data_IF_590728581971
#
_entry.id   IF_590728581971
#
_cell.length_a   1.000
_cell.length_b   1.000
_cell.length_c   1.000
_cell.angle_alpha   90.00
_cell.angle_beta   90.00
_cell.angle_gamma   90.00
#
_symmetry.space_group_name_H-M   'P 1'
#
loop_
_entity.id
_entity.type
_entity.pdbx_description
1 polymer ?
#
# COMPACT_ATOMS: atom_id res chain seq x y z
N UNK A 1 11.13 -10.43 -16.81
CA UNK A 1 11.85 -11.69 -16.87
C UNK A 1 13.05 -11.81 -16.15
N UNK A 2 13.31 -12.99 -15.43
CA UNK A 2 14.42 -12.78 -14.68
C UNK A 2 14.70 -14.14 -15.76
N UNK A 3 15.68 -14.21 -16.76
CA UNK A 3 16.49 -14.94 -17.06
C UNK A 3 17.65 -15.60 -16.56
N UNK A 4 17.75 -16.48 -15.65
CA UNK A 4 18.84 -17.75 -14.98
C UNK A 4 19.38 -17.83 -16.01
N UNK A 5 20.96 -17.54 -16.39
CA UNK A 5 21.52 -17.87 -16.91
C UNK A 5 22.21 -18.34 -16.75
N UNK A 6 22.72 -19.96 -17.16
CA UNK A 6 23.92 -20.88 -16.76
C UNK A 6 25.28 -20.41 -16.96
N UNK A 7 25.28 -18.85 -16.87
CA UNK A 7 26.87 -18.53 -16.97
C UNK A 7 27.49 -18.56 -15.45
N UNK A 8 28.78 -18.79 -15.70
CA UNK A 8 29.49 -18.44 -14.54
C UNK A 8 29.58 -17.37 -13.75
N UNK A 9 29.83 -17.03 -12.40
CA UNK A 9 29.78 -16.06 -11.72
C UNK A 9 30.31 -14.44 -12.79
N UNK A 10 31.89 -15.42 -12.72
CA UNK A 10 32.78 -14.71 -13.77
C UNK A 10 32.33 -13.99 -14.76
N UNK A 11 31.42 -14.85 -15.83
CA UNK A 11 31.22 -14.78 -17.16
C UNK A 11 29.72 -13.67 -17.06
N UNK A 12 29.05 -13.79 -15.84
CA UNK A 12 27.91 -12.94 -15.33
C UNK A 12 28.82 -11.23 -15.47
N UNK A 13 29.58 -11.43 -14.26
CA UNK A 13 30.05 -9.78 -14.16
C UNK A 13 30.55 -9.35 -15.35
N UNK A 14 31.27 -9.89 -16.18
CA UNK A 14 32.08 -9.18 -17.34
C UNK A 14 30.87 -8.77 -18.44
N UNK A 15 29.40 -9.35 -18.48
CA UNK A 15 28.60 -9.24 -19.49
C UNK A 15 27.96 -8.08 -18.71
N UNK A 16 27.64 -7.95 -17.13
CA UNK A 16 27.22 -6.82 -16.71
C UNK A 16 28.18 -5.65 -16.64
N UNK A 17 29.20 -5.77 -16.61
CA UNK A 17 30.57 -4.67 -16.99
C UNK A 17 30.76 -4.06 -18.82
N UNK A 18 30.08 -4.70 -19.40
CA UNK A 18 29.86 -4.59 -20.91
C UNK A 18 28.34 -4.28 -21.14
N UNK A 19 27.37 -4.83 -20.42
CA UNK A 19 26.64 -3.25 -20.77
C UNK A 19 26.35 -2.53 -20.32
N UNK A 20 27.26 -1.87 -19.23
CA UNK A 20 27.33 -0.40 -18.67
C UNK A 20 26.43 0.41 -18.24
N UNK A 21 25.55 0.79 -19.34
CA UNK A 21 24.76 2.43 -18.50
C UNK A 21 23.02 1.49 -18.90
N UNK A 22 22.72 0.19 -19.77
CA UNK A 22 22.14 -0.18 -19.79
C UNK A 22 21.48 -0.81 -18.99
N UNK A 23 22.36 -1.02 -17.43
CA UNK A 23 21.60 -1.93 -16.49
C UNK A 23 22.30 -1.48 -15.65
N UNK A 24 21.23 -1.10 -14.16
CA UNK A 24 21.38 -0.64 -12.85
C UNK A 24 20.85 -1.28 -12.04
N UNK A 25 21.51 -1.72 -10.57
CA UNK A 25 20.74 -2.51 -9.32
C UNK A 25 19.94 -2.06 -8.51
N UNK A 26 19.17 -2.55 -8.20
CA UNK A 26 18.01 -2.36 -7.43
C UNK A 26 18.23 -2.12 -5.85
N UNK A 27 19.59 -2.58 -5.09
CA UNK A 27 20.62 -1.63 -3.68
C UNK A 27 21.72 -2.19 -4.46
N UNK A 28 22.59 -1.73 -3.59
CA UNK A 28 23.95 -2.13 -3.42
C UNK A 28 24.38 -3.25 -2.72
N UNK A 29 23.80 -3.68 -2.05
CA UNK A 29 23.83 -4.69 -1.18
C UNK A 29 23.09 -6.24 -1.33
N UNK A 30 22.58 -6.29 -3.21
CA UNK A 30 22.00 -7.37 -3.36
C UNK A 30 21.61 -7.15 -5.13
N UNK A 31 22.06 -8.36 -5.52
CA UNK A 31 22.79 -8.75 -6.99
C UNK A 31 21.39 -9.24 -7.82
N UNK A 32 20.65 -7.88 -7.62
CA UNK A 32 19.29 -8.20 -8.78
C UNK A 32 19.84 -6.81 -9.84
N UNK A 33 19.54 -7.10 -11.19
CA UNK A 33 19.59 -6.59 -12.00
C UNK A 33 18.69 -5.65 -12.81
N UNK A 34 18.62 -4.34 -13.28
CA UNK A 34 17.69 -4.45 -13.95
C UNK A 34 18.03 -3.70 -15.81
N UNK A 35 17.29 -4.45 -16.68
CA UNK A 35 18.11 -3.91 -18.00
C UNK A 35 17.44 -2.11 -17.90
N UNK A 36 17.63 -1.34 -18.42
CA UNK A 36 17.57 -0.13 -18.45
C UNK A 36 17.39 0.21 -19.87
N UNK A 37 15.75 0.52 -20.87
CA UNK A 37 16.00 0.79 -22.18
C UNK A 37 15.95 2.25 -22.54
N UNK A 38 16.74 2.35 -23.56
CA UNK A 38 16.79 3.86 -24.18
C UNK A 38 15.84 4.38 -23.46
N UNK A 39 14.59 4.37 -23.92
CA UNK A 39 13.21 5.27 -23.31
C UNK A 39 12.90 5.58 -21.62
N UNK A 40 14.04 4.59 -20.96
CA UNK A 40 14.00 4.73 -19.45
C UNK A 40 15.16 5.34 -18.95
N UNK A 41 16.54 5.74 -19.38
CA UNK A 41 17.74 6.16 -18.78
C UNK A 41 17.45 7.45 -18.30
N UNK A 42 16.48 8.17 -18.91
CA UNK A 42 16.10 9.61 -17.95
C UNK A 42 15.88 9.31 -16.87
N UNK A 43 15.22 8.39 -16.47
CA UNK A 43 14.52 8.41 -15.53
C UNK A 43 15.53 6.88 -14.20
N UNK A 44 16.87 6.45 -14.97
CA UNK A 44 18.02 5.89 -14.33
C UNK A 44 16.90 3.86 -14.22
N UNK A 45 16.20 3.93 -14.13
CA UNK A 45 15.30 2.63 -14.41
C UNK A 45 14.07 2.59 -14.89
N UNK A 46 13.48 1.07 -15.19
CA UNK A 46 12.32 0.96 -16.00
C UNK A 46 11.20 1.46 -14.56
N UNK A 47 9.90 1.55 -15.34
CA UNK A 47 8.69 1.57 -13.81
C UNK A 47 9.09 0.20 -12.82
N UNK A 48 8.31 0.84 -11.88
CA UNK A 48 8.54 0.08 -10.71
C UNK A 48 7.35 -1.72 -10.95
N UNK A 49 6.45 -0.92 -11.39
CA UNK A 49 5.13 -1.93 -11.83
C UNK A 49 6.37 -3.33 -12.75
N UNK A 50 6.43 -2.72 -13.36
CA UNK A 50 7.30 -4.42 -14.71
C UNK A 50 8.20 -5.38 -14.13
N UNK A 51 9.06 -4.98 -12.66
CA UNK A 51 10.08 -5.18 -12.32
C UNK A 51 9.57 -5.83 -10.36
N UNK A 52 8.65 -5.10 -9.74
CA UNK A 52 8.90 -5.30 -8.76
C UNK A 52 7.84 -6.62 -8.08
N UNK A 53 7.30 -7.77 -8.81
CA UNK A 53 7.40 -9.07 -8.77
C UNK A 53 8.42 -10.09 -8.64
N UNK A 54 8.92 -9.76 -10.03
CA UNK A 54 10.28 -10.60 -10.11
C UNK A 54 11.33 -10.38 -8.92
N UNK A 55 11.66 -9.11 -8.53
CA UNK A 55 12.03 -8.82 -7.43
C UNK A 55 11.71 -9.43 -6.26
N UNK A 56 10.46 -9.33 -5.79
CA UNK A 56 10.22 -10.01 -4.44
C UNK A 56 9.67 -12.00 -4.61
N UNK A 57 9.91 -12.23 -6.17
CA UNK A 57 10.07 -13.61 -5.68
C UNK A 57 11.35 -14.06 -6.02
N UNK A 58 12.53 -13.29 -6.46
CA UNK A 58 13.76 -13.34 -6.30
C UNK A 58 14.68 -13.32 -4.22
N UNK A 59 13.53 -12.70 -3.83
CA UNK A 59 13.78 -12.65 -2.41
C UNK A 59 12.84 -13.45 -2.11
N UNK A 60 12.30 -14.68 -2.33
CA UNK A 60 11.50 -15.17 -1.75
C UNK A 60 10.62 -14.84 -0.47
N UNK A 61 9.79 -13.84 -1.15
CA UNK A 61 9.10 -12.72 0.36
C UNK A 61 7.44 -12.27 -0.59
N UNK A 62 6.94 -12.15 0.25
CA UNK A 62 5.23 -12.16 0.10
C UNK A 62 5.10 -10.40 0.36
N UNK A 63 4.69 -9.69 -0.63
CA UNK A 63 4.54 -8.21 -0.48
C UNK A 63 3.16 -8.61 -1.68
N UNK A 64 2.74 -6.80 -1.37
CA UNK A 64 1.52 -5.90 -2.48
C UNK A 64 1.67 -4.44 -2.23
N UNK A 65 1.30 -4.19 -3.48
CA UNK A 65 0.91 -2.86 -3.85
C UNK A 65 0.29 -1.97 -2.84
N UNK A 66 0.36 -1.44 -2.13
CA UNK A 66 -0.11 -1.06 -0.93
C UNK A 66 -0.93 0.61 -0.92
N UNK A 67 -1.58 1.16 -0.06
CA UNK A 67 -1.95 2.29 0.36
C UNK A 67 -2.19 3.03 -1.06
N UNK A 68 -1.52 4.51 -1.38
CA UNK A 68 -2.28 5.26 -2.24
C UNK A 68 -1.56 4.69 -3.43
N UNK A 69 -0.16 4.14 -3.93
CA UNK A 69 -0.47 2.91 -4.93
C UNK A 69 -1.04 2.09 -5.15
N UNK A 70 -1.52 1.34 -4.47
CA UNK A 70 -3.10 0.29 -4.84
C UNK A 70 -4.12 1.15 -5.08
N UNK A 71 -4.25 2.12 -4.74
CA UNK A 71 -5.39 3.16 -4.86
C UNK A 71 -5.16 3.58 -5.87
N UNK A 72 -4.51 4.38 -6.72
CA UNK A 72 -4.22 4.78 -7.85
C UNK A 72 -4.28 3.61 -9.34
N UNK A 73 -4.26 2.45 -8.93
CA UNK A 73 -4.17 0.90 -10.07
C UNK A 73 -5.87 1.04 -9.61
N UNK A 74 -6.11 1.79 -8.94
CA UNK A 74 -8.08 1.14 -8.97
C UNK A 74 -8.91 2.80 -9.50
N UNK A 75 -7.52 3.58 -9.90
CA UNK A 75 -7.89 4.93 -10.64
C UNK A 75 -8.22 6.14 -9.90
N UNK A 76 -7.84 5.76 -8.23
CA UNK A 76 -8.05 6.43 -7.29
C UNK A 76 -6.92 7.18 -6.77
N UNK A 77 -6.60 8.50 -8.13
CA UNK A 77 -5.40 9.52 -7.68
C UNK A 77 -5.71 10.99 -7.54
N UNK A 78 -6.17 11.48 -6.43
CA UNK A 78 -6.47 12.49 -5.80
C UNK A 78 -4.56 13.41 -5.96
N UNK A 79 -3.58 13.30 -6.15
CA UNK A 79 -2.39 13.75 -6.52
C UNK A 79 -1.77 12.79 -7.24
N UNK A 80 -0.59 13.03 -8.24
CA UNK A 80 0.33 11.88 -8.47
C UNK A 80 1.09 11.47 -7.61
N UNK A 81 0.95 9.97 -7.25
CA UNK A 81 1.71 9.49 -6.28
C UNK A 81 3.25 9.32 -6.93
N UNK A 82 4.27 9.91 -6.15
CA UNK A 82 5.83 9.75 -6.38
C UNK A 82 6.95 9.14 -6.01
N UNK A 83 5.84 8.31 -5.43
CA UNK A 83 6.48 6.94 -4.09
C UNK A 83 5.90 6.33 -4.53
N UNK A 84 5.91 4.66 -4.70
CA UNK A 84 5.43 3.39 -4.79
C UNK A 84 5.50 3.10 -3.63
N UNK A 85 4.47 2.57 -2.88
CA UNK A 85 4.28 2.07 -1.63
C UNK A 85 3.82 0.52 -1.63
N UNK A 86 4.76 0.04 -1.00
CA UNK A 86 4.87 -1.84 -1.21
C UNK A 86 4.50 -1.77 0.55
N UNK A 87 3.77 -3.10 0.72
CA UNK A 87 3.63 -3.55 2.13
C UNK A 87 4.40 -4.84 2.04
N UNK A 88 4.70 -5.19 3.03
CA UNK A 88 6.13 -6.30 2.93
C UNK A 88 6.15 -7.07 4.22
N UNK A 89 6.73 -8.09 4.62
CA UNK A 89 6.68 -9.18 6.01
C UNK A 89 7.94 -8.55 7.00
N UNK A 90 9.17 -7.67 6.70
CA UNK A 90 10.02 -7.54 7.18
C UNK A 90 10.29 -5.93 7.18
N UNK A 91 10.77 -4.69 8.05
CA UNK A 91 11.02 -4.10 7.64
C UNK A 91 12.46 -3.71 6.01
N UNK A 92 12.53 -2.86 5.42
CA UNK A 92 13.22 -2.92 3.94
C UNK A 92 13.62 -1.44 3.99
N UNK A 93 15.15 -1.10 4.17
CA UNK A 93 15.47 0.14 3.51
C UNK A 93 14.69 0.32 2.15
N UNK A 94 14.34 1.94 1.93
CA UNK A 94 13.61 2.48 0.85
C UNK A 94 14.24 2.17 -0.32
N UNK A 95 14.20 1.83 -1.54
CA UNK A 95 15.01 2.06 -2.94
C UNK A 95 15.15 3.51 -3.29
N UNK A 96 16.21 3.79 -4.12
CA UNK A 96 16.49 4.63 -4.86
C UNK A 96 17.03 4.46 -5.96
N UNK A 97 16.45 4.33 -7.17
CA UNK A 97 17.09 3.97 -8.13
C UNK A 97 16.86 4.98 -9.15
N UNK A 98 17.83 5.97 -9.25
CA UNK A 98 17.84 7.39 -10.65
C UNK A 98 16.25 7.77 -9.69
N UNK A 99 15.28 8.16 -10.61
CA UNK A 99 14.33 8.99 -9.93
C UNK A 99 13.54 8.08 -9.66
N UNK A 100 13.10 7.06 -9.78
CA UNK A 100 12.41 5.94 -8.79
C UNK A 100 12.73 5.42 -7.22
N UNK A 101 11.00 5.91 -6.95
CA UNK A 101 11.21 5.63 -5.13
C UNK A 101 10.38 4.57 -4.97
N UNK A 102 10.74 3.75 -4.18
CA UNK A 102 10.00 2.57 -3.38
C UNK A 102 10.07 2.90 -1.79
N UNK A 103 9.07 2.88 -1.35
CA UNK A 103 8.47 2.39 -0.02
C UNK A 103 8.09 1.80 0.54
N UNK A 104 8.64 1.34 1.76
CA UNK A 104 8.14 -0.08 2.35
C UNK A 104 7.79 0.31 3.66
N UNK A 105 6.49 -0.70 3.15
CA UNK A 105 5.30 -0.37 5.00
C UNK A 105 5.35 -2.25 5.47
N UNK A 106 5.45 -2.23 7.03
CA UNK A 106 6.22 -3.48 7.69
C UNK A 106 3.99 -3.79 8.00
N UNK A 107 4.13 -5.02 7.72
CA UNK A 107 2.69 -5.56 8.34
C UNK A 107 2.32 -7.02 8.49
N UNK A 108 2.20 -7.22 10.06
CA UNK A 108 2.16 -8.77 10.40
C UNK A 108 0.70 -9.44 9.60
N UNK A 109 1.60 -10.72 9.26
CA UNK A 109 0.13 -11.47 8.85
C UNK A 109 0.03 -11.14 7.44
N UNK A 110 0.34 -10.55 6.59
CA UNK A 110 0.76 -10.24 5.17
C UNK A 110 0.12 -11.08 4.62
N UNK A 111 0.18 -12.07 4.02
CA UNK A 111 0.00 -13.18 3.67
C UNK A 111 -1.75 -14.00 3.29
N UNK A 112 -2.02 -13.17 4.54
CA UNK A 112 -3.62 -13.20 4.74
C UNK A 112 -4.39 -12.34 4.36
N UNK A 113 -3.70 -11.25 4.17
CA UNK A 113 -4.50 -9.85 3.62
C UNK A 113 -5.15 -10.34 2.10
N UNK A 114 -6.69 -9.84 1.65
CA UNK A 114 -6.58 -9.80 0.65
C UNK A 114 -5.92 -8.89 -0.77
N UNK A 115 -5.92 -9.88 -1.61
CA UNK A 115 -4.80 -9.15 -2.54
C UNK A 115 -5.25 -9.67 -3.63
N UNK A 116 -5.32 -8.90 -4.96
CA UNK A 116 -5.16 -9.41 -6.17
C UNK A 116 -4.42 -9.27 -6.92
N UNK A 117 -3.81 -9.99 -8.48
CA UNK A 117 -3.07 -9.96 -9.43
C UNK A 117 -4.00 -8.78 -10.06
N UNK A 118 -3.22 -7.72 -10.68
CA UNK A 118 -3.34 -6.51 -11.47
C UNK A 118 -2.30 -7.07 -12.43
N UNK A 119 -2.60 -6.99 -13.57
CA UNK A 119 -2.53 -7.21 -15.01
C UNK A 119 -1.23 -6.57 -15.71
N UNK A 120 -0.03 -6.27 -15.86
CA UNK A 120 1.04 -5.35 -16.73
C UNK A 120 1.88 -5.97 -17.84
N UNK A 121 2.25 -5.37 -18.51
CA UNK A 121 2.99 -5.75 -19.39
C UNK A 121 4.11 -6.66 -19.25
N UNK A 122 4.36 -7.37 -18.12
CA UNK A 122 5.66 -8.16 -17.91
C UNK A 122 5.02 -9.32 -17.28
N UNK A 123 4.63 -8.67 -15.89
CA UNK A 123 4.40 -9.75 -15.07
C UNK A 123 2.62 -9.56 -13.99
N UNK A 124 1.53 -10.17 -14.00
CA UNK A 124 1.29 -9.97 -12.76
C UNK A 124 1.94 -9.25 -11.66
N UNK A 125 1.07 -7.87 -10.71
CA UNK A 125 1.17 -7.24 -9.62
C UNK A 125 0.58 -7.64 -8.75
N UNK A 126 0.87 -7.57 -7.55
CA UNK A 126 0.11 -8.38 -6.35
C UNK A 126 -0.31 -6.64 -5.99
N UNK A 127 -1.74 -6.45 -5.94
CA UNK A 127 -2.38 -5.47 -5.07
C UNK A 127 -3.61 -5.87 -4.38
N UNK A 128 -3.42 -5.02 -3.22
CA UNK A 128 -4.60 -4.99 -1.99
C UNK A 128 -5.88 -4.95 -2.74
N UNK A 129 -6.61 -5.51 -2.13
CA UNK A 129 -8.31 -5.08 -2.56
C UNK A 129 -8.85 -3.92 -2.13
N UNK A 130 -9.61 -3.04 -3.27
CA UNK A 130 -10.05 -1.53 -2.66
C UNK A 130 -10.38 -1.39 -0.71
N UNK A 131 -10.88 -2.69 -0.43
CA UNK A 131 -11.56 -3.43 1.01
C UNK A 131 -10.08 -2.76 1.74
N UNK A 132 -9.12 -3.80 1.44
CA UNK A 132 -7.87 -4.21 2.83
C UNK A 132 -6.74 -2.97 2.04
N UNK A 133 -7.00 -2.03 0.96
CA UNK A 133 -6.13 -0.53 0.75
C UNK A 133 -6.93 0.46 1.35
N UNK A 134 -8.39 0.85 1.26
CA UNK A 134 -9.39 1.47 2.53
C UNK A 134 -8.70 1.08 3.95
N UNK A 135 -8.96 -0.07 4.26
CA UNK A 135 -8.22 -0.35 5.88
C UNK A 135 -6.73 0.16 5.92
N UNK A 136 -5.49 0.02 4.79
CA UNK A 136 -4.19 0.05 5.76
C UNK A 136 -4.36 1.66 5.51
N UNK A 137 -4.99 2.32 4.23
CA UNK A 137 -4.77 4.16 4.26
C UNK A 137 -5.53 4.54 5.93
N UNK A 138 -6.13 4.07 6.40
CA UNK A 138 -6.72 4.00 7.48
C UNK A 138 -5.57 3.91 8.99
N UNK A 139 -4.99 2.86 9.06
CA UNK A 139 -3.72 2.22 9.17
C UNK A 139 -2.74 2.87 9.58
N UNK A 140 -2.63 3.37 8.57
CA UNK A 140 -0.95 3.67 8.09
C UNK A 140 -1.20 5.27 8.59
N UNK A 141 -2.30 6.09 8.49
CA UNK A 141 -2.98 7.45 7.96
C UNK A 141 -1.53 8.49 8.38
N UNK A 142 -0.99 8.39 9.33
CA UNK A 142 0.18 9.50 9.99
C UNK A 142 1.55 9.28 8.94
N UNK A 143 1.43 7.99 8.13
CA UNK A 143 2.48 8.10 7.10
C UNK A 143 1.84 8.33 5.80
N UNK A 144 0.46 8.25 5.70
CA UNK A 144 0.14 9.05 3.84
C UNK A 144 -0.13 10.82 3.87
N UNK A 145 0.26 11.17 5.10
CA UNK A 145 -0.75 12.58 4.89
C UNK A 145 -1.75 13.23 5.46
N UNK A 146 -1.81 12.04 6.64
CA UNK A 146 -3.22 11.89 7.51
C UNK A 146 -4.59 11.20 7.09
N UNK A 147 -5.41 11.29 8.22
CA UNK A 147 -7.35 10.87 8.02
C UNK A 147 -7.48 11.82 6.96
N UNK A 148 -7.54 12.98 6.71
CA UNK A 148 -8.14 13.39 5.69
C UNK A 148 -7.54 12.78 4.42
N UNK A 149 -6.32 12.70 4.01
CA UNK A 149 -6.02 12.12 3.24
C UNK A 149 -6.05 10.87 2.97
N UNK A 150 -6.01 9.90 3.56
CA UNK A 150 -6.90 8.57 3.82
C UNK A 150 -8.27 8.93 3.09
N UNK A 151 -8.98 9.41 3.68
CA UNK A 151 -10.64 9.54 3.36
C UNK A 151 -10.57 10.12 1.61
N UNK A 152 -10.14 11.38 1.74
CA UNK A 152 -10.02 11.37 0.26
C UNK A 152 -9.17 10.47 -0.86
N UNK A 153 -8.17 9.42 -0.67
CA UNK A 153 -7.63 8.53 -1.54
C UNK A 153 -8.94 7.38 -1.53
N UNK A 154 -9.67 7.21 -0.10
CA UNK A 154 -10.98 6.04 0.28
C UNK A 154 -12.02 6.48 -1.02
N UNK A 155 -12.14 7.90 -1.09
CA UNK A 155 -13.83 8.07 -1.59
C UNK A 155 -13.59 7.53 -3.37
N UNK A 156 -13.01 7.44 -3.57
CA UNK A 156 -12.94 7.04 -5.61
C UNK A 156 -13.16 5.68 -5.43
N UNK A 157 -12.64 5.03 -4.16
CA UNK A 157 -12.38 3.21 -4.23
C UNK A 157 -14.43 2.86 -3.65
N UNK A 158 -14.99 3.38 -3.38
CA UNK A 158 -16.13 3.06 -2.64
C UNK A 158 -17.34 2.03 -3.33
N UNK A 159 -17.27 2.57 -5.14
CA UNK A 159 -18.15 2.10 -5.69
C UNK A 159 -17.63 0.59 -6.21
N UNK A 160 -16.09 0.27 -5.95
CA UNK A 160 -15.77 -0.68 -6.01
C UNK A 160 -15.68 -1.79 -4.88
N UNK A 161 -15.91 -1.39 -3.47
CA UNK A 161 -15.82 -2.51 -2.32
C UNK A 161 -16.68 -3.04 -2.21
N UNK A 162 -17.25 -4.13 -1.79
CA UNK A 162 -17.90 -5.01 -1.13
C UNK A 162 -18.30 -5.34 0.09
N UNK A 163 -19.45 -5.32 0.44
CA UNK A 163 -19.69 -5.62 1.87
C UNK A 163 -18.99 -7.09 2.31
N UNK A 164 -19.36 -7.98 1.88
CA UNK A 164 -18.67 -9.21 2.14
C UNK A 164 -17.20 -9.22 2.21
N UNK A 165 -16.41 -8.43 1.30
CA UNK A 165 -15.24 -8.29 1.21
C UNK A 165 -14.64 -7.65 2.37
N UNK A 166 -15.30 -6.88 2.67
CA UNK A 166 -15.04 -5.71 3.50
C UNK A 166 -15.00 -6.65 4.84
N UNK A 167 -16.05 -7.08 5.34
CA UNK A 167 -16.45 -8.30 6.49
C UNK A 167 -15.30 -9.52 6.92
N UNK A 168 -14.66 -10.09 5.80
CA UNK A 168 -13.67 -10.44 5.24
C UNK A 168 -12.15 -9.98 5.75
N UNK A 169 -11.78 -8.47 5.37
CA UNK A 169 -10.50 -8.00 5.62
C UNK A 169 -10.70 -7.82 7.15
N UNK A 170 -11.61 -7.06 7.79
CA UNK A 170 -12.13 -7.05 9.56
C UNK A 170 -11.80 -7.75 10.39
N UNK A 171 -12.42 -9.34 9.51
CA UNK A 171 -12.02 -10.41 10.35
C UNK A 171 -10.61 -11.05 10.24
N UNK A 172 -10.07 -10.66 9.10
CA UNK A 172 -8.68 -10.85 9.18
C UNK A 172 -7.55 -9.80 10.15
N UNK A 173 -7.68 -8.81 10.10
CA UNK A 173 -6.89 -7.35 10.63
C UNK A 173 -7.45 -7.91 12.03
N UNK A 174 -8.46 -7.72 12.50
CA UNK A 174 -8.42 -7.74 14.11
C UNK A 174 -8.57 -6.63 15.14
N UNK A 175 -8.39 -5.64 14.39
CA UNK A 175 -8.05 -4.45 15.01
C UNK A 175 -9.23 -3.07 14.94
N UNK A 176 -9.96 -3.39 16.51
CA UNK A 176 -11.32 -2.85 16.17
C UNK A 176 -11.08 -1.10 16.24
N UNK A 177 -9.58 -0.18 16.95
CA UNK A 177 -9.51 0.75 16.55
C UNK A 177 -9.06 1.27 15.43
N UNK A 178 -8.87 0.47 14.44
CA UNK A 178 -8.50 0.84 13.01
C UNK A 178 -10.01 0.89 12.24
N UNK A 179 -10.37 -0.02 12.51
CA UNK A 179 -11.93 -0.29 12.20
C UNK A 179 -12.97 1.27 12.94
N UNK A 180 -12.82 1.62 14.18
CA UNK A 180 -13.72 2.14 14.12
C UNK A 180 -13.32 3.74 13.47
N UNK A 181 -12.28 3.75 13.17
CA UNK A 181 -12.13 4.87 12.12
C UNK A 181 -12.12 4.64 11.14
N UNK A 182 -12.39 3.96 10.54
CA UNK A 182 -12.68 3.20 8.88
C UNK A 182 -14.46 3.67 8.59
N UNK A 183 -14.98 3.15 9.62
CA UNK A 183 -16.52 3.45 10.27
C UNK A 183 -16.64 4.85 10.01
N UNK A 184 -15.82 5.50 10.83
CA UNK A 184 -16.04 6.95 10.91
C UNK A 184 -15.99 7.52 9.85
N UNK A 185 -14.91 7.40 8.51
CA UNK A 185 -14.54 7.77 7.53
C UNK A 185 -15.56 7.41 6.69
N UNK A 186 -15.73 6.23 6.49
CA UNK A 186 -17.19 5.73 5.76
C UNK A 186 -18.36 6.18 5.60
N UNK A 187 -18.92 6.47 7.58
CA UNK A 187 -20.02 7.57 7.10
C UNK A 187 -19.90 8.86 6.52
N UNK A 188 -18.83 10.01 7.19
CA UNK A 188 -18.52 11.03 6.24
C UNK A 188 -18.43 10.96 4.85
N UNK A 189 -17.76 9.51 4.51
CA UNK A 189 -18.22 9.40 2.64
C UNK A 189 -19.82 9.15 1.99
N UNK A 190 -20.55 9.09 2.94
CA UNK A 190 -21.81 8.62 2.86
C UNK A 190 -21.56 7.28 2.15
N UNK A 191 -21.04 6.46 2.80
CA UNK A 191 -20.68 5.24 2.55
C UNK A 191 -21.77 4.44 3.16
N UNK A 192 -23.09 4.50 3.54
CA UNK A 192 -23.72 3.78 4.93
C UNK A 192 -23.44 2.37 4.62
N UNK A 193 -23.85 1.63 3.48
CA UNK A 193 -24.23 0.18 3.64
C UNK A 193 -23.02 -0.34 3.90
N UNK A 194 -21.67 0.27 3.67
CA UNK A 194 -20.25 0.02 3.93
C UNK A 194 -19.98 0.14 5.60
N UNK A 195 -20.42 1.43 6.33
CA UNK A 195 -19.98 2.26 7.56
C UNK A 195 -21.07 0.84 8.38
N UNK A 196 -22.42 0.95 8.01
CA UNK A 196 -23.17 -0.51 8.57
C UNK A 196 -22.44 -2.03 8.90
N UNK A 197 -21.79 -2.34 7.74
CA UNK A 197 -20.23 -3.80 7.92
C UNK A 197 -19.75 -3.72 9.34
N UNK A 198 -19.34 -2.21 8.94
CA UNK A 198 -17.75 -1.68 10.30
C UNK A 198 -18.71 -1.69 11.84
N UNK A 199 -19.80 -1.13 11.74
CA UNK A 199 -20.70 -0.93 12.57
C UNK A 199 -20.82 -2.62 13.90
N UNK A 200 -21.81 -3.43 12.55
CA UNK A 200 -21.86 -4.45 13.19
C UNK A 200 -20.57 -6.19 13.20
N UNK A 201 -19.77 -5.41 12.88
CA UNK A 201 -18.45 -6.20 13.13
C UNK A 201 -17.83 -5.83 14.30
N UNK A 202 -18.03 -4.93 14.96
CA UNK A 202 -17.39 -3.81 16.05
C UNK A 202 -18.18 -4.63 17.45
N UNK A 203 -16.82 -5.14 18.46
CA UNK A 203 -17.56 -5.63 19.53
C UNK A 203 -17.92 -4.89 20.18
N UNK A 204 -19.32 -4.76 21.52
CA UNK A 204 -20.10 -3.64 21.98
C UNK A 204 -18.77 -2.91 23.57
N UNK A 205 -17.62 -4.03 23.31
CA UNK A 205 -16.58 -3.13 24.48
C UNK A 205 -15.55 -2.07 23.79
N UNK A 206 -15.81 -1.70 22.68
CA UNK A 206 -14.74 -0.72 22.37
C UNK A 206 -15.09 0.39 23.14
N UNK A 207 -14.07 0.98 23.21
CA UNK A 207 -13.50 2.27 24.25
C UNK A 207 -13.54 3.40 23.29
N UNK A 208 -13.53 4.85 23.64
CA UNK A 208 -13.14 5.96 22.69
C UNK A 208 -11.63 5.81 22.36
N UNK A 209 -11.68 6.35 21.25
CA UNK A 209 -10.09 6.10 20.48
C UNK A 209 -9.93 7.41 20.10
N UNK A 210 -9.03 8.72 19.71
CA UNK A 210 -8.83 9.52 19.19
C UNK A 210 -8.88 9.07 17.62
N UNK A 211 -9.26 10.15 16.50
CA UNK A 211 -9.24 10.07 15.29
C UNK A 211 -7.96 10.20 14.84
N UNK A 212 -7.36 11.24 15.27
CA UNK A 212 -5.62 11.07 14.91
C UNK A 212 -4.62 10.31 15.86
N UNK A 213 -4.16 9.44 15.70
CA UNK A 213 -3.16 8.86 16.80
C UNK A 213 -2.01 9.96 17.22
N UNK A 214 -1.67 10.10 18.24
CA UNK A 214 -0.86 10.86 18.98
C UNK A 214 -1.32 12.39 18.93
N UNK A 215 -2.33 12.62 18.66
CA UNK A 215 -2.83 13.71 18.53
C UNK A 215 -3.24 14.47 20.10
N UNK A 216 -3.50 15.98 20.76
CA UNK A 216 -4.35 16.31 21.67
C UNK A 216 -5.71 14.90 21.74
N UNK A 217 -6.11 14.54 23.18
CA UNK A 217 -7.17 13.96 22.98
C UNK A 217 -8.69 14.35 23.34
N UNK A 218 -8.85 16.13 22.68
CA UNK A 218 -10.00 16.83 23.24
C UNK A 218 -10.72 17.17 21.62
N UNK A 219 -11.39 16.89 21.88
CA UNK A 219 -12.64 17.14 20.53
C UNK A 219 -14.09 16.34 21.19
N UNK A 220 -14.84 16.79 19.44
CA UNK A 220 -16.41 16.24 19.79
C UNK A 220 -15.95 14.49 20.12
N UNK A 221 -17.08 14.09 20.91
CA UNK A 221 -17.68 12.77 20.66
C UNK A 221 -18.24 12.03 19.61
N UNK A 222 -17.85 11.26 19.00
CA UNK A 222 -18.77 10.71 18.22
C UNK A 222 -19.18 9.19 18.67
N UNK A 223 -19.91 9.32 19.32
CA UNK A 223 -21.02 8.29 20.19
C UNK A 223 -21.16 6.73 19.37
N UNK A 224 -21.31 6.75 18.30
CA UNK A 224 -21.88 5.92 16.99
C UNK A 224 -20.47 5.20 16.85
N UNK A 225 -19.04 5.42 16.78
CA UNK A 225 -18.07 4.98 16.51
C UNK A 225 -16.84 5.00 17.92
N UNK A 226 -17.57 5.34 19.15
CA UNK A 226 -16.38 5.80 20.01
C UNK A 226 -15.37 6.38 19.30
N UNK A 227 -15.52 7.38 18.32
CA UNK A 227 -14.47 8.34 18.03
C UNK A 227 -14.26 9.69 19.03
N UNK A 228 -13.07 9.78 19.37
CA UNK A 228 -12.79 11.59 20.25
C UNK A 228 -12.21 12.31 18.62
N UNK A 229 -13.14 13.45 17.97
CA UNK A 229 -12.80 13.73 17.02
C UNK A 229 -11.72 14.48 17.03
N UNK A 230 -10.92 14.67 16.53
CA UNK A 230 -9.20 15.53 17.48
C UNK A 230 -8.65 16.02 15.75
N UNK A 231 -9.63 15.80 14.81
CA UNK A 231 -9.10 16.12 13.73
C UNK A 231 -9.57 17.43 13.05
N UNK A 232 -8.58 18.43 12.63
CA UNK A 232 -9.25 19.86 11.86
C UNK A 232 -10.15 19.52 10.63
N UNK A 233 -9.41 18.86 9.44
CA UNK A 233 -10.25 18.75 8.41
C UNK A 233 -11.54 17.98 8.44
N UNK A 234 -12.26 17.75 9.56
CA UNK A 234 -13.32 17.01 10.10
C UNK A 234 -14.32 17.72 10.90
N UNK A 235 -14.10 18.76 11.48
CA UNK A 235 -14.39 20.18 12.51
C UNK A 235 -15.33 20.81 11.77
N UNK A 236 -16.63 20.28 12.36
CA UNK A 236 -17.76 20.73 12.75
C UNK A 236 -19.02 20.15 11.94
#
# INVERSE_FOLDING_TARGET
MVKETELSEIAAKRQLLRLGDQVTRVSPRQRFFLIVSPEHRAAGAPPVVWWLDDYFHWLAQPYYLALQSAASSFGSNPQAVQVTQVMTKIPRRPLEIGRIRVHFFVKRGIERVPTQALANAFAPLQVSTPEATSYDLIRYAPRVGGIGRAAETIGPLLPLMRSNELRRVLKIEGDPTTAQRLGFVLDRLRAGKLAQVVQDWLPSTVVFVPLVPGGRGDGPEIKRWKIVNNAVEFGR
#
